data_IF_295227250609
#
_entry.id   IF_295227250609
#
_cell.length_a   1.000
_cell.length_b   1.000
_cell.length_c   1.000
_cell.angle_alpha   90.00
_cell.angle_beta   90.00
_cell.angle_gamma   90.00
#
_symmetry.space_group_name_H-M   'P 1'
#
loop_
_entity.id
_entity.type
_entity.pdbx_description
1 polymer ?
#
# COMPACT_ATOMS: atom_id res chain seq x y z
N UNK A 1 -11.45 -18.42 -5.81
CA UNK A 1 -10.41 -19.41 -5.59
C UNK A 1 -9.93 -18.59 -4.99
N UNK A 2 -8.72 -19.19 -4.01
CA UNK A 2 -8.04 -18.91 -2.68
C UNK A 2 -6.46 -18.59 -3.51
N UNK A 3 -6.14 -17.22 -2.97
CA UNK A 3 -4.72 -17.11 -3.89
C UNK A 3 -3.43 -16.42 -2.26
N UNK A 4 -2.21 -17.17 -2.69
CA UNK A 4 -0.72 -16.47 -1.93
C UNK A 4 -0.29 -15.36 -2.71
N UNK A 5 0.24 -14.78 -1.59
CA UNK A 5 1.26 -13.58 -1.76
C UNK A 5 2.20 -14.70 -2.50
N UNK A 6 2.99 -14.48 -3.57
CA UNK A 6 4.61 -15.15 -4.37
C UNK A 6 5.41 -14.35 -4.29
N UNK A 7 5.32 -12.70 -4.65
CA UNK A 7 6.37 -11.89 -4.54
C UNK A 7 5.74 -10.54 -3.77
N UNK A 8 6.81 -9.77 -3.35
CA UNK A 8 6.48 -8.81 -2.79
C UNK A 8 8.08 -7.76 -3.43
N UNK A 9 7.91 -6.72 -4.05
CA UNK A 9 8.94 -5.97 -4.55
C UNK A 9 8.34 -4.17 -3.82
N UNK A 10 9.83 -3.18 -4.37
CA UNK A 10 9.09 -1.85 -4.24
C UNK A 10 8.04 -1.28 -4.74
N UNK A 11 7.37 -2.47 -5.88
CA UNK A 11 6.28 -1.69 -6.61
C UNK A 11 5.08 -2.27 -6.55
N UNK A 12 4.72 -3.68 -6.34
CA UNK A 12 3.72 -4.93 -6.21
C UNK A 12 4.13 -5.63 -4.86
N UNK A 13 2.60 -5.95 -4.24
CA UNK A 13 2.42 -7.29 -4.07
C UNK A 13 1.77 -8.17 -5.03
N UNK A 14 2.63 -9.40 -5.69
CA UNK A 14 1.81 -10.40 -6.06
C UNK A 14 1.16 -11.52 -5.53
N UNK A 15 -0.03 -11.93 -6.16
CA UNK A 15 -0.63 -13.08 -5.57
C UNK A 15 -0.58 -13.89 -6.85
N UNK A 16 -0.35 -15.67 -6.81
CA UNK A 16 -0.28 -16.75 -7.02
C UNK A 16 -1.43 -16.66 -8.25
N UNK A 17 -2.42 -15.85 -8.73
CA UNK A 17 -3.32 -16.20 -9.51
C UNK A 17 -3.25 -14.76 -10.52
N UNK A 18 -1.88 -14.29 -10.62
CA UNK A 18 -1.36 -13.04 -11.13
C UNK A 18 -2.02 -11.34 -10.57
N UNK A 19 -3.10 -11.82 -10.17
CA UNK A 19 -3.52 -10.36 -9.23
C UNK A 19 -2.31 -9.53 -8.68
N UNK A 20 -2.18 -8.19 -8.53
CA UNK A 20 -1.14 -7.54 -8.15
C UNK A 20 -2.12 -6.31 -7.07
N UNK A 21 -1.43 -5.70 -6.18
CA UNK A 21 -1.53 -4.45 -5.77
C UNK A 21 -0.57 -3.81 -6.11
N UNK A 22 -0.56 -2.08 -6.87
CA UNK A 22 0.61 -1.73 -6.96
C UNK A 22 0.01 -0.20 -6.13
N UNK A 23 0.80 0.82 -6.52
CA UNK A 23 0.74 1.89 -5.91
C UNK A 23 0.70 2.73 -7.23
N UNK A 24 0.08 4.06 -7.35
CA UNK A 24 0.50 5.25 -8.04
C UNK A 24 0.94 6.14 -7.39
N UNK A 25 1.99 7.36 -8.22
CA UNK A 25 2.26 8.40 -7.57
C UNK A 25 2.87 9.65 -9.02
N UNK A 26 1.92 10.66 -8.99
CA UNK A 26 2.15 11.06 -9.92
C UNK A 26 3.32 12.79 -9.21
N UNK A 27 4.67 12.05 -9.70
CA UNK A 27 6.27 12.85 -9.62
C UNK A 27 6.05 13.97 -9.77
N UNK A 28 6.60 15.43 -9.14
CA UNK A 28 6.70 16.25 -10.26
C UNK A 28 8.12 16.95 -9.86
N UNK A 29 8.57 16.99 -8.92
CA UNK A 29 10.21 16.53 -8.90
C UNK A 29 11.46 15.94 -8.11
N UNK A 30 10.70 16.04 -6.85
CA UNK A 30 11.65 16.02 -5.76
C UNK A 30 10.99 15.07 -4.67
N UNK A 31 10.22 14.66 -4.81
CA UNK A 31 9.35 13.52 -3.55
C UNK A 31 9.46 12.54 -4.06
N UNK A 32 9.34 11.38 -2.81
CA UNK A 32 8.89 10.22 -3.44
C UNK A 32 7.97 9.43 -2.55
N UNK A 33 7.04 9.79 -2.92
CA UNK A 33 5.65 8.84 -2.51
C UNK A 33 5.07 7.47 -2.59
N UNK A 34 5.81 6.79 -1.53
CA UNK A 34 5.81 5.08 -1.64
C UNK A 34 4.77 3.95 -1.07
N UNK A 35 4.02 3.16 -1.08
CA UNK A 35 3.48 2.02 -0.22
C UNK A 35 4.72 1.29 -0.01
N UNK A 36 5.16 1.00 0.75
CA UNK A 36 6.15 0.26 1.44
C UNK A 36 5.85 -1.37 1.60
N UNK A 37 5.35 -1.93 0.43
CA UNK A 37 5.38 -3.34 0.73
C UNK A 37 6.23 -4.27 1.51
N UNK A 38 7.65 -4.09 0.98
CA UNK A 38 8.57 -4.80 1.97
C UNK A 38 8.60 -5.20 2.90
N UNK A 39 7.87 -3.97 4.02
CA UNK A 39 6.88 -4.39 5.11
C UNK A 39 6.53 -5.42 5.29
N UNK A 40 6.06 -6.31 4.02
CA UNK A 40 5.28 -7.36 5.01
C UNK A 40 6.55 -8.43 4.42
N UNK A 41 7.51 -8.61 3.96
CA UNK A 41 8.68 -9.63 4.05
C UNK A 41 8.43 -9.85 5.71
N UNK A 42 8.85 -11.44 5.28
CA UNK A 42 9.11 -12.04 6.50
C UNK A 42 7.97 -12.04 7.35
N UNK A 43 6.22 -11.92 7.12
CA UNK A 43 4.99 -11.47 7.91
C UNK A 43 4.71 -12.74 7.62
N UNK A 44 3.67 -12.84 8.31
CA UNK A 44 2.21 -13.75 8.13
C UNK A 44 1.69 -13.27 7.07
N UNK A 45 1.29 -12.56 6.07
CA UNK A 45 1.14 -11.96 4.90
C UNK A 45 1.68 -12.97 4.17
N UNK A 46 2.34 -13.18 3.73
CA UNK A 46 3.37 -14.38 2.82
C UNK A 46 2.66 -15.72 3.40
N UNK A 47 2.39 -16.09 4.30
CA UNK A 47 2.08 -17.91 4.39
C UNK A 47 0.17 -17.74 4.49
N UNK A 48 -0.37 -16.75 4.64
CA UNK A 48 -1.70 -16.59 4.17
C UNK A 48 -2.45 -16.65 3.27
N UNK A 49 -3.42 -17.51 2.85
CA UNK A 49 -4.79 -17.59 1.74
C UNK A 49 -5.49 -16.57 1.79
N UNK A 50 -5.12 -16.09 0.97
CA UNK A 50 -6.72 -15.05 0.54
C UNK A 50 -7.92 -15.02 -0.03
N UNK A 51 -8.77 -14.56 -0.01
CA UNK A 51 -10.33 -14.59 -1.31
C UNK A 51 -9.20 -13.89 -2.57
N UNK A 52 -10.13 -13.81 -3.55
CA UNK A 52 -9.99 -12.54 -4.57
C UNK A 52 -10.39 -11.65 -4.23
N UNK A 53 -11.63 -11.74 -3.95
CA UNK A 53 -12.43 -10.53 -3.00
C UNK A 53 -11.88 -9.96 -1.86
N UNK A 54 -10.63 -9.02 -2.23
CA UNK A 54 -10.28 -8.82 -1.08
C UNK A 54 -10.53 -7.37 -0.48
N UNK A 55 -10.31 -6.70 0.99
CA UNK A 55 -10.74 -5.83 1.53
C UNK A 55 -9.89 -4.89 1.79
N UNK A 56 -9.83 -3.68 1.76
CA UNK A 56 -8.97 -2.59 1.62
C UNK A 56 -9.42 -1.28 2.62
N UNK A 57 -8.75 -0.93 3.35
CA UNK A 57 -9.13 0.05 4.08
C UNK A 57 -7.48 1.22 4.52
N UNK A 58 -7.98 2.40 4.24
CA UNK A 58 -6.87 3.65 5.07
C UNK A 58 -7.13 3.56 6.42
N UNK A 59 -5.19 3.44 6.61
CA UNK A 59 -5.40 4.00 8.53
C UNK A 59 -4.94 4.98 8.35
N UNK A 60 -5.60 6.16 8.91
CA UNK A 60 -5.39 7.23 9.44
C UNK A 60 -4.33 7.25 10.27
N UNK A 61 -3.27 8.33 10.14
CA UNK A 61 -2.15 8.53 11.18
C UNK A 61 -2.73 9.03 12.02
N UNK A 62 -1.92 10.16 13.07
CA UNK A 62 -2.07 10.36 14.64
C UNK A 62 -2.82 11.94 14.63
N UNK A 63 -2.40 12.49 13.64
CA UNK A 63 -2.38 13.95 13.59
C UNK A 63 -3.66 14.78 12.46
N UNK A 64 -3.72 16.03 12.62
CA UNK A 64 -5.05 16.88 12.56
C UNK A 64 -5.22 16.80 11.02
N UNK A 65 -4.32 16.24 10.18
CA UNK A 65 -4.22 16.96 8.59
C UNK A 65 -4.40 15.55 8.02
N UNK A 66 -4.80 14.30 8.50
CA UNK A 66 -5.25 13.24 7.76
C UNK A 66 -4.14 12.25 7.04
N UNK A 67 -2.65 12.88 7.85
CA UNK A 67 -1.63 12.16 7.10
C UNK A 67 -1.84 10.22 6.97
N UNK A 68 -2.03 9.46 5.95
CA UNK A 68 -2.06 8.49 6.33
C UNK A 68 -1.22 7.94 6.99
N UNK A 69 -0.78 6.69 7.57
CA UNK A 69 0.29 5.89 7.77
C UNK A 69 0.21 4.77 7.08
N UNK A 70 -1.03 4.37 6.18
CA UNK A 70 -0.64 3.31 5.31
C UNK A 70 -2.01 3.32 4.72
N UNK A 71 -2.24 1.54 4.32
CA UNK A 71 -3.67 0.92 4.36
C UNK A 71 -3.25 -0.88 5.12
N UNK A 72 -4.70 -0.88 4.91
CA UNK A 72 -4.53 -2.65 5.18
C UNK A 72 -5.57 -3.26 4.01
N UNK A 73 -4.76 -4.48 4.20
CA UNK A 73 -5.78 -5.02 3.15
C UNK A 73 -5.92 -6.92 3.47
N UNK A 74 -6.67 -7.28 3.12
CA UNK A 74 -6.87 -8.56 3.27
C UNK A 74 -8.40 -9.37 3.09
N UNK A 75 -8.64 -10.38 3.75
CA UNK A 75 -9.81 -10.91 4.17
C UNK A 75 -10.11 -10.05 5.23
N UNK A 76 -11.65 -9.55 5.77
CA UNK A 76 -12.44 -9.18 6.50
C UNK A 76 -12.09 -9.59 8.09
N UNK A 77 -11.75 -10.89 8.50
CA UNK A 77 -11.09 -10.75 9.78
C UNK A 77 -9.55 -10.72 9.58
N UNK A 78 -8.85 -11.03 8.93
CA UNK A 78 -7.49 -11.02 8.87
C UNK A 78 -6.42 -10.28 7.90
N UNK A 79 -6.62 -9.05 7.72
CA UNK A 79 -6.05 -7.78 7.19
C UNK A 79 -4.40 -7.44 7.86
N UNK A 80 -3.87 -6.97 6.88
CA UNK A 80 -2.36 -7.18 6.97
C UNK A 80 -2.15 -5.27 6.43
N UNK A 81 -1.22 -4.84 7.46
CA UNK A 81 -0.76 -3.39 7.15
C UNK A 81 0.61 -3.52 6.55
N UNK A 82 -0.08 -2.05 5.52
CA UNK A 82 1.40 -1.75 4.63
C UNK A 82 1.53 -0.44 4.84
N UNK A 83 2.40 -0.17 5.56
CA UNK A 83 2.42 1.75 5.34
C UNK A 83 2.98 2.42 4.17
N UNK A 84 2.91 3.50 4.32
CA UNK A 84 3.20 4.74 2.92
C UNK A 84 4.09 6.00 3.61
N UNK A 85 4.93 5.85 3.06
CA UNK A 85 6.15 7.14 3.09
C UNK A 85 5.97 8.37 2.41
N UNK A 86 6.30 9.65 2.30
CA UNK A 86 6.70 10.46 1.44
C UNK A 86 8.11 11.07 1.81
N UNK A 87 8.96 11.11 0.64
CA UNK A 87 10.45 11.84 1.22
C UNK A 87 9.96 12.70 0.29
N UNK A 88 10.64 14.24 1.26
CA UNK A 88 10.34 15.44 0.13
C UNK A 88 11.66 16.09 0.09
N UNK A 89 12.08 17.14 -0.75
CA UNK A 89 13.09 18.29 -0.56
C UNK A 89 12.16 19.58 -1.18
N UNK A 90 11.17 19.91 -0.27
CA UNK A 90 10.15 21.24 -0.69
C UNK A 90 8.49 20.75 0.10
N UNK A 91 7.20 21.39 -0.54
CA UNK A 91 6.32 21.26 -0.09
C UNK A 91 5.57 20.49 -1.31
N UNK A 92 5.29 19.41 -1.52
CA UNK A 92 4.34 18.57 -2.29
C UNK A 92 2.98 17.81 -1.63
N UNK A 93 2.32 17.40 -2.75
CA UNK A 93 1.70 16.23 -2.27
C UNK A 93 2.48 14.88 -1.96
N UNK A 94 1.61 14.61 -0.88
CA UNK A 94 2.04 13.20 -0.33
C UNK A 94 1.29 11.78 -0.69
N UNK A 95 0.46 12.25 -1.97
CA UNK A 95 -0.91 11.23 -2.16
C UNK A 95 -0.13 10.14 -2.85
N UNK A 96 -0.66 8.98 -2.53
CA UNK A 96 -0.28 7.94 -3.30
C UNK A 96 -1.73 7.06 -3.89
N UNK A 97 -2.37 6.79 -5.00
CA UNK A 97 -3.58 5.36 -5.66
C UNK A 97 -3.08 4.57 -5.17
N UNK A 98 -3.97 3.40 -4.71
CA UNK A 98 -3.65 1.80 -4.67
C UNK A 98 -4.68 1.25 -5.54
N UNK A 99 -3.88 0.45 -6.46
CA UNK A 99 -4.51 -0.04 -7.52
C UNK A 99 -4.74 -1.88 -7.18
N UNK A 100 -5.63 -2.37 -7.78
CA UNK A 100 -6.34 -3.99 -7.72
C UNK A 100 -5.33 -4.22 -8.87
N UNK A 101 -5.24 -5.31 -9.50
CA UNK A 101 -5.59 -5.89 -10.69
C UNK A 101 -5.39 -5.18 -11.73
N UNK A 102 -4.21 -4.08 -11.40
CA UNK A 102 -3.42 -3.24 -12.26
C UNK A 102 -4.46 -1.82 -12.73
N UNK A 103 -6.00 -1.96 -12.54
CA UNK A 103 -6.87 -1.30 -13.38
C UNK A 103 -8.00 -0.98 -12.14
N UNK A 104 -8.13 -1.49 -11.18
CA UNK A 104 -9.19 -1.11 -10.31
C UNK A 104 -8.35 -0.22 -8.82
N UNK A 105 -8.70 0.93 -9.19
CA UNK A 105 -8.19 2.38 -8.18
C UNK A 105 -9.45 1.41 -6.51
N UNK A 106 -8.57 1.13 -6.09
CA UNK A 106 -8.94 0.60 -4.58
C UNK A 106 -9.13 1.67 -3.43
N UNK A 107 -8.03 2.49 -3.04
CA UNK A 107 -8.15 3.46 -2.69
C UNK A 107 -7.41 4.92 -2.57
N UNK A 108 -7.24 5.83 -2.28
CA UNK A 108 -6.71 7.24 -2.05
C UNK A 108 -6.38 8.08 -0.62
N UNK A 109 -4.65 8.01 -0.76
CA UNK A 109 -4.15 8.48 0.88
C UNK A 109 -3.01 9.46 0.83
N UNK A 110 -3.55 9.72 2.22
CA UNK A 110 -1.83 10.85 1.64
C UNK A 110 -0.58 10.07 2.89
N UNK A 111 0.06 10.16 2.35
CA UNK A 111 1.20 9.01 3.37
C UNK A 111 2.04 10.15 3.96
N UNK A 112 2.86 9.42 5.39
CA UNK A 112 3.56 10.13 6.39
C UNK A 112 5.16 10.47 5.56
N UNK A 113 4.94 11.97 6.19
CA UNK A 113 6.23 12.50 5.68
C UNK A 113 7.60 12.32 6.91
N UNK A 114 8.82 11.92 6.10
CA UNK A 114 9.62 11.39 6.67
C UNK A 114 10.81 12.72 6.15
N UNK A 115 11.10 13.56 7.28
CA UNK A 115 11.94 14.31 7.12
C UNK A 115 13.37 13.79 7.81
N UNK A 116 14.41 14.11 6.74
CA UNK A 116 15.84 13.49 7.13
C UNK A 116 17.12 14.80 7.18
#
# INVERSE_FOLDING_TARGET
MKMKIIQVTDEAIVFSNGNKITYDHVQECCEYNFADFNSLEDTLAMETEFDENLVFEVVKGSDDYNKGSGFRFGNPNNMFFVPCYSEQNGCYTTDIKIYYTNTKEVLNLMCEERIY
#
